data_IF_414865496058
#
_entry.id   IF_414865496058
#
_cell.length_a   1.000
_cell.length_b   1.000
_cell.length_c   1.000
_cell.angle_alpha   90.00
_cell.angle_beta   90.00
_cell.angle_gamma   90.00
#
_symmetry.space_group_name_H-M   'P 1'
#
loop_
_entity.id
_entity.type
_entity.pdbx_description
1 polymer ?
#
# COMPACT_ATOMS: atom_id res chain seq x y z
N UNK A 1 -15.02 -0.44 22.08
CA UNK A 1 -14.30 0.59 21.00
C UNK A 1 -13.07 1.84 21.58
N UNK A 2 -13.13 1.77 22.49
CA UNK A 2 -12.32 2.78 23.34
C UNK A 2 -10.84 2.74 23.61
N UNK A 3 -10.67 1.41 24.16
CA UNK A 3 -9.59 0.95 24.55
C UNK A 3 -9.09 0.77 22.99
N UNK A 4 -9.18 0.38 21.88
CA UNK A 4 -8.26 0.57 20.41
C UNK A 4 -7.61 2.09 20.38
N UNK A 5 -8.64 3.10 20.66
CA UNK A 5 -8.12 4.34 20.33
C UNK A 5 -7.47 4.77 21.37
N UNK A 6 -7.17 4.35 22.81
CA UNK A 6 -6.62 4.79 23.72
C UNK A 6 -4.89 4.09 23.67
N UNK A 7 -5.06 3.08 22.40
CA UNK A 7 -3.68 2.08 22.56
C UNK A 7 -2.81 2.77 21.39
N UNK A 8 -4.14 3.14 20.17
CA UNK A 8 -3.00 3.78 19.09
C UNK A 8 -2.60 5.50 19.76
N UNK A 9 -3.15 6.06 20.62
CA UNK A 9 -2.89 7.14 21.13
C UNK A 9 -1.50 7.42 22.24
N UNK A 10 -1.51 5.98 22.71
CA UNK A 10 -0.19 6.03 23.51
C UNK A 10 0.91 5.37 22.75
N UNK A 11 0.53 4.48 21.56
CA UNK A 11 1.44 4.38 20.37
C UNK A 11 2.16 5.56 19.64
N UNK A 12 1.11 6.62 19.47
CA UNK A 12 1.38 7.32 18.54
C UNK A 12 2.39 8.68 20.05
N UNK A 13 2.18 8.77 21.14
CA UNK A 13 2.95 9.19 21.92
C UNK A 13 4.24 8.63 22.07
N UNK A 14 4.35 7.49 22.49
CA UNK A 14 5.59 7.07 22.37
C UNK A 14 6.43 7.20 21.40
N UNK A 15 5.95 7.19 19.97
CA UNK A 15 6.39 7.80 18.29
C UNK A 15 6.98 9.17 18.44
N UNK A 16 6.50 9.84 19.28
CA UNK A 16 6.31 11.25 19.20
C UNK A 16 7.24 11.19 20.24
N UNK A 17 7.81 10.51 21.84
CA UNK A 17 8.46 10.47 22.65
C UNK A 17 9.90 10.18 22.05
N UNK A 18 10.01 9.10 21.30
CA UNK A 18 11.34 8.66 20.60
C UNK A 18 11.78 9.30 19.55
N UNK A 19 11.19 9.96 19.16
CA UNK A 19 11.76 10.90 18.25
C UNK A 19 12.33 12.73 18.63
N UNK A 20 11.36 13.08 19.42
CA UNK A 20 12.11 13.77 20.77
C UNK A 20 13.08 13.77 21.55
N UNK A 21 13.37 12.37 22.05
CA UNK A 21 14.70 12.30 22.63
C UNK A 21 15.84 11.74 21.63
N UNK A 22 15.70 11.26 20.15
CA UNK A 22 16.77 11.05 19.35
C UNK A 22 17.04 12.11 19.21
N UNK A 23 18.21 13.23 19.00
CA UNK A 23 18.46 13.84 18.39
C UNK A 23 19.01 13.66 16.92
N UNK A 24 18.12 14.13 16.20
CA UNK A 24 18.50 13.80 14.74
C UNK A 24 19.26 14.58 14.24
N UNK A 25 20.20 14.09 13.33
CA UNK A 25 21.52 15.14 12.97
C UNK A 25 21.13 16.34 12.66
N UNK A 26 21.64 17.37 12.38
CA UNK A 26 20.76 18.52 11.78
C UNK A 26 21.02 18.50 10.19
N UNK A 27 20.40 18.68 9.62
CA UNK A 27 19.97 18.68 8.20
C UNK A 27 20.31 19.76 7.50
N UNK A 28 20.61 19.49 6.31
CA UNK A 28 20.88 21.02 5.54
C UNK A 28 20.01 21.46 5.16
N UNK A 29 19.21 22.65 5.68
CA UNK A 29 18.15 23.67 5.16
C UNK A 29 18.56 24.33 4.00
N UNK A 30 18.05 23.48 3.21
CA UNK A 30 17.90 23.80 1.59
C UNK A 30 16.50 24.22 1.75
N UNK A 31 16.35 25.82 1.57
CA UNK A 31 14.64 26.51 0.88
C UNK A 31 14.75 26.05 -0.36
N UNK A 32 13.55 25.24 -0.49
CA UNK A 32 13.50 24.23 -1.78
C UNK A 32 11.90 24.68 -1.63
N UNK A 33 11.21 25.43 -1.17
CA UNK A 33 9.71 25.63 -1.46
C UNK A 33 9.70 26.74 -2.29
N UNK A 34 9.02 26.42 -3.43
CA UNK A 34 8.59 27.90 -4.11
C UNK A 34 7.34 27.98 -4.20
N UNK A 35 6.69 29.37 -4.70
CA UNK A 35 5.37 29.27 -4.39
C UNK A 35 4.24 28.64 -5.49
N UNK A 36 5.35 28.09 -6.31
CA UNK A 36 4.47 27.38 -7.75
C UNK A 36 4.20 25.32 -6.90
N UNK A 37 4.62 25.66 -5.78
CA UNK A 37 4.67 24.19 -4.93
C UNK A 37 3.41 23.71 -4.53
N UNK A 38 2.52 25.07 -3.97
CA UNK A 38 1.75 25.33 -3.65
C UNK A 38 0.05 24.41 -4.07
N UNK A 39 -0.24 25.17 -5.94
CA UNK A 39 -1.06 24.90 -6.65
C UNK A 39 -0.78 23.37 -6.79
N UNK A 40 0.46 23.36 -7.29
CA UNK A 40 0.62 21.36 -7.25
C UNK A 40 0.52 20.52 -6.56
N UNK A 41 0.81 20.55 -5.26
CA UNK A 41 0.09 19.84 -4.36
C UNK A 41 -1.22 20.06 -3.60
N UNK A 42 -1.83 21.14 -4.12
CA UNK A 42 -3.10 21.28 -3.81
C UNK A 42 -4.10 20.30 -5.04
N UNK A 43 -3.42 20.61 -6.21
CA UNK A 43 -4.12 19.50 -7.39
C UNK A 43 -3.94 18.26 -7.30
N UNK A 44 -2.16 17.99 -6.46
CA UNK A 44 -1.92 16.40 -6.10
C UNK A 44 -3.34 15.89 -5.32
N UNK A 45 -3.42 16.37 -4.00
CA UNK A 45 -4.37 16.22 -3.14
C UNK A 45 -5.33 16.30 -3.31
N UNK A 46 -5.96 16.36 -4.25
CA UNK A 46 -7.71 16.49 -4.83
C UNK A 46 -7.66 15.89 -5.54
N UNK A 47 -7.10 15.33 -6.46
CA UNK A 47 -6.36 14.45 -7.37
C UNK A 47 -6.59 13.16 -6.96
N UNK A 48 -5.59 12.54 -5.66
CA UNK A 48 -5.93 11.89 -5.16
C UNK A 48 -6.82 11.56 -4.14
N UNK A 49 -7.16 12.53 -3.74
CA UNK A 49 -8.66 12.39 -2.66
C UNK A 49 -10.09 11.71 -3.85
N UNK A 50 -10.00 12.40 -4.86
CA UNK A 50 -10.81 12.15 -5.31
C UNK A 50 -10.52 10.95 -6.08
N UNK A 51 -9.80 10.21 -6.78
CA UNK A 51 -9.16 9.11 -6.92
C UNK A 51 -9.65 7.95 -5.88
N UNK A 52 -8.83 8.16 -4.72
CA UNK A 52 -9.75 6.80 -3.55
C UNK A 52 -11.03 7.14 -3.30
N UNK A 53 -11.67 8.30 -3.36
CA UNK A 53 -13.06 8.42 -3.33
C UNK A 53 -14.16 7.48 -4.12
N UNK A 54 -13.54 7.91 -5.87
CA UNK A 54 -13.82 6.70 -6.83
C UNK A 54 -13.18 5.49 -6.55
N UNK A 55 -12.86 4.81 -6.14
CA UNK A 55 -12.12 3.19 -5.38
C UNK A 55 -13.06 3.01 -4.36
N UNK A 56 -13.09 3.60 -3.74
CA UNK A 56 -13.99 3.20 -2.04
C UNK A 56 -15.15 3.27 -2.61
N UNK A 57 -15.89 3.99 -3.08
CA UNK A 57 -17.11 4.68 -2.88
C UNK A 57 -17.90 3.34 -4.20
N UNK A 58 -17.05 3.39 -5.43
CA UNK A 58 -17.73 2.57 -6.40
C UNK A 58 -17.56 1.05 -5.87
N UNK A 59 -17.03 0.73 -4.89
CA UNK A 59 -17.17 -0.70 -4.25
C UNK A 59 -18.02 -0.94 -3.16
N UNK A 60 -18.76 0.16 -3.12
CA UNK A 60 -19.71 0.64 -1.92
C UNK A 60 -21.38 1.06 -2.81
N UNK A 61 -21.28 1.79 -3.60
CA UNK A 61 -22.62 2.19 -4.15
C UNK A 61 -22.67 1.84 -5.92
N UNK A 62 -21.54 1.15 -6.34
CA UNK A 62 -21.33 0.61 -7.24
C UNK A 62 -21.36 1.76 -8.59
N UNK A 63 -20.59 0.72 -9.74
CA UNK A 63 -19.74 1.56 -10.76
C UNK A 63 -21.02 2.76 -11.96
N UNK A 64 -21.97 2.59 -11.41
CA UNK A 64 -23.41 2.91 -12.46
C UNK A 64 -23.49 4.35 -11.62
N UNK A 65 -23.22 4.74 -10.87
CA UNK A 65 -23.88 5.91 -9.99
C UNK A 65 -23.35 7.02 -10.74
N UNK A 66 -23.76 7.90 -11.11
CA UNK A 66 -22.88 9.36 -11.80
C UNK A 66 -22.01 10.31 -11.18
N UNK A 67 -22.25 10.50 -9.65
CA UNK A 67 -21.18 11.21 -9.33
C UNK A 67 -19.58 10.62 -9.15
N UNK A 68 -19.35 9.40 -9.36
CA UNK A 68 -18.19 8.81 -9.80
C UNK A 68 -17.44 8.93 -10.98
N UNK A 69 -18.59 8.88 -11.64
CA UNK A 69 -17.80 9.23 -13.41
C UNK A 69 -17.03 10.84 -12.77
N UNK A 70 -17.98 11.79 -12.07
CA UNK A 70 -17.62 13.22 -11.84
C UNK A 70 -16.17 13.27 -11.22
N UNK A 71 -16.05 12.10 -10.37
CA UNK A 71 -15.06 12.22 -9.30
C UNK A 71 -13.49 12.23 -9.86
N UNK A 72 -13.85 10.60 -10.89
CA UNK A 72 -12.68 10.17 -11.66
C UNK A 72 -12.15 11.22 -12.91
N UNK A 73 -13.66 12.05 -13.42
CA UNK A 73 -12.72 13.12 -14.27
C UNK A 73 -11.83 14.19 -13.42
N UNK A 74 -12.65 14.57 -12.24
CA UNK A 74 -11.99 15.29 -10.96
C UNK A 74 -10.01 15.15 -10.90
N UNK A 75 -10.37 13.83 -10.62
CA UNK A 75 -8.97 12.88 -10.51
C UNK A 75 -8.05 13.05 -11.45
N UNK A 76 -8.85 12.66 -12.64
CA UNK A 76 -7.88 12.87 -14.05
C UNK A 76 -6.77 14.19 -14.63
N UNK A 77 -8.03 15.38 -14.34
CA UNK A 77 -7.97 16.74 -14.50
C UNK A 77 -7.24 17.49 -13.57
N UNK A 78 -7.35 16.57 -12.09
CA UNK A 78 -6.20 17.98 -10.82
C UNK A 78 -4.85 16.60 -10.84
N UNK A 79 -4.64 15.30 -11.71
CA UNK A 79 -3.44 14.50 -11.88
C UNK A 79 -2.55 14.92 -12.74
N UNK A 80 -3.55 14.77 -14.21
CA UNK A 80 -3.13 15.64 -15.40
C UNK A 80 -2.11 17.17 -14.96
N UNK A 81 -3.11 17.97 -14.38
CA UNK A 81 -2.60 19.55 -14.26
C UNK A 81 -1.41 19.63 -13.26
N UNK A 82 -1.43 18.71 -12.16
CA UNK A 82 -0.34 18.53 -11.48
C UNK A 82 0.83 17.95 -12.35
N UNK A 83 0.34 16.98 -12.98
CA UNK A 83 1.79 16.12 -13.98
C UNK A 83 2.09 17.52 -14.92
N UNK A 84 0.99 18.03 -15.53
CA UNK A 84 1.67 19.18 -16.61
C UNK A 84 2.57 20.33 -15.99
N UNK A 85 2.05 21.03 -14.71
CA UNK A 85 2.75 22.16 -14.18
C UNK A 85 4.65 21.15 -13.76
N UNK A 86 4.45 19.78 -12.99
CA UNK A 86 5.80 19.49 -12.64
C UNK A 86 6.43 19.26 -13.91
N UNK A 87 6.24 18.82 -14.77
CA UNK A 87 6.63 18.49 -16.18
C UNK A 87 7.41 19.95 -17.24
N UNK A 88 7.09 20.73 -16.97
CA UNK A 88 7.18 22.22 -17.33
C UNK A 88 8.13 23.17 -16.15
N UNK A 89 8.19 22.75 -14.98
CA UNK A 89 9.09 23.42 -14.31
C UNK A 89 10.82 22.70 -14.55
N UNK A 90 11.31 23.48 -14.05
CA UNK A 90 13.51 23.47 -13.94
C UNK A 90 13.73 22.70 -12.35
N UNK A 91 12.59 22.99 -11.71
CA UNK A 91 12.96 22.74 -10.16
C UNK A 91 11.60 22.24 -9.79
N UNK A 92 11.22 20.83 -10.22
CA UNK A 92 10.58 20.24 -10.06
C UNK A 92 10.12 19.32 -8.30
N UNK A 93 9.03 19.22 -7.56
CA UNK A 93 9.37 18.64 -6.78
C UNK A 93 9.24 17.39 -6.47
N UNK A 94 8.97 16.75 -7.18
CA UNK A 94 8.36 15.46 -7.93
C UNK A 94 9.18 15.32 -9.02
N UNK A 95 10.69 14.67 -9.48
CA UNK A 95 11.01 14.58 -10.61
C UNK A 95 10.68 13.39 -11.51
N UNK A 96 9.67 14.06 -12.15
CA UNK A 96 8.89 13.09 -12.95
C UNK A 96 9.69 12.31 -14.16
N UNK A 97 10.78 13.11 -14.51
CA UNK A 97 11.60 11.99 -15.66
C UNK A 97 12.22 11.03 -15.10
N UNK A 98 12.55 11.00 -14.04
CA UNK A 98 13.59 9.99 -13.06
C UNK A 98 12.17 9.29 -12.44
N UNK A 99 11.37 9.61 -12.17
CA UNK A 99 10.18 8.70 -11.98
C UNK A 99 9.42 8.16 -12.83
N UNK A 100 9.53 8.19 -14.32
CA UNK A 100 9.31 7.29 -15.37
C UNK A 100 10.19 6.52 -15.94
N UNK A 101 11.18 6.32 -15.40
CA UNK A 101 12.09 5.46 -15.56
C UNK A 101 12.01 3.95 -15.62
N UNK A 102 12.14 3.23 -16.37
CA UNK A 102 11.90 1.89 -16.04
C UNK A 102 11.87 0.84 -14.90
N UNK A 103 12.75 1.54 -14.28
CA UNK A 103 13.21 0.89 -12.89
C UNK A 103 12.36 1.16 -11.93
N UNK A 104 12.17 2.48 -11.90
CA UNK A 104 11.38 3.28 -10.59
C UNK A 104 9.99 2.67 -10.81
N UNK A 105 9.44 2.85 -12.33
CA UNK A 105 7.95 2.14 -12.45
C UNK A 105 7.96 0.77 -12.45
N UNK A 106 8.62 -0.17 -12.90
CA UNK A 106 8.69 -1.28 -12.09
C UNK A 106 9.00 -1.61 -10.72
N UNK A 107 9.53 -1.00 -9.78
CA UNK A 107 9.52 -1.02 -8.40
C UNK A 107 7.97 -0.87 -7.93
N UNK A 108 7.60 0.32 -8.27
CA UNK A 108 5.94 0.71 -7.71
C UNK A 108 5.03 0.15 -8.52
N UNK A 109 5.48 -0.59 -9.64
CA UNK A 109 4.12 -1.22 -10.21
C UNK A 109 4.53 -2.83 -9.51
N UNK A 110 5.72 -3.25 -9.22
CA UNK A 110 5.74 -4.72 -8.41
C UNK A 110 4.93 -4.41 -6.90
N UNK A 111 5.53 -3.67 -6.35
CA UNK A 111 4.79 -3.00 -4.88
C UNK A 111 3.41 -2.95 -4.97
N UNK A 112 2.55 -2.15 -5.89
CA UNK A 112 1.27 -2.22 -6.04
C UNK A 112 0.49 -3.41 -6.47
N UNK A 113 1.31 -3.95 -7.06
CA UNK A 113 0.56 -5.57 -7.54
C UNK A 113 0.76 -6.37 -6.44
N UNK A 114 1.93 -6.69 -5.15
CA UNK A 114 1.76 -6.75 -3.70
C UNK A 114 0.68 -6.96 -3.33
N UNK A 115 0.49 -5.25 -3.35
CA UNK A 115 -0.79 -4.81 -2.20
C UNK A 115 -2.01 -5.42 -3.13
N UNK A 116 -2.12 -5.67 -4.39
CA UNK A 116 -3.72 -6.08 -4.90
C UNK A 116 -3.51 -7.36 -4.49
N UNK A 117 -2.55 -7.92 -4.12
CA UNK A 117 -2.96 -9.92 -4.02
C UNK A 117 -2.95 -9.98 -2.57
N UNK A 118 -2.52 -8.73 -1.53
CA UNK A 118 -2.94 -8.78 -0.43
C UNK A 118 -4.33 -8.08 -0.33
N UNK A 119 -4.40 -7.48 -0.96
CA UNK A 119 -6.37 -7.28 -0.63
C UNK A 119 -6.96 -8.14 -0.54
N UNK A 120 -6.76 -9.77 -1.53
CA UNK A 120 -7.39 -10.66 -0.99
C UNK A 120 -7.66 -10.77 0.97
N UNK A 121 -6.64 -10.62 1.19
CA UNK A 121 -6.76 -10.77 2.93
C UNK A 121 -7.80 -10.30 3.89
N UNK A 122 -8.09 -8.72 2.97
CA UNK A 122 -8.87 -7.93 4.09
C UNK A 122 -10.24 -8.38 3.10
N UNK A 123 -10.46 -8.08 2.07
CA UNK A 123 -11.81 -8.14 1.29
C UNK A 123 -12.25 -9.65 1.47
N UNK A 124 -11.31 -10.56 0.90
CA UNK A 124 -11.30 -12.10 0.75
C UNK A 124 -11.98 -12.27 1.64
N UNK A 125 -10.43 -13.00 2.61
CA UNK A 125 -10.99 -13.93 3.95
C UNK A 125 -11.70 -13.02 5.21
N UNK A 126 -11.31 -12.05 5.16
CA UNK A 126 -11.95 -11.21 6.63
C UNK A 126 -13.43 -10.83 6.10
N UNK A 127 -13.93 -10.76 4.85
CA UNK A 127 -14.73 -10.29 4.56
C UNK A 127 -15.72 -11.45 4.38
N UNK A 128 -15.20 -12.56 3.87
CA UNK A 128 -16.16 -14.10 4.37
C UNK A 128 -16.29 -14.31 5.52
N UNK A 129 -15.25 -14.23 6.33
CA UNK A 129 -15.83 -14.28 7.74
C UNK A 129 -17.07 -13.31 8.34
N UNK A 130 -16.73 -12.16 8.46
CA UNK A 130 -18.25 -11.61 8.25
C UNK A 130 -19.73 -11.40 7.92
N UNK A 131 -19.42 -11.65 6.04
CA UNK A 131 -20.74 -12.42 5.86
C UNK A 131 -21.34 -13.55 6.47
N UNK A 132 -20.26 -14.27 6.89
CA UNK A 132 -20.98 -15.69 8.11
C UNK A 132 -21.02 -15.55 8.99
N UNK A 133 -20.84 -14.11 9.32
CA UNK A 133 -21.61 -13.85 10.90
C UNK A 133 -20.52 -14.01 11.85
N UNK A 134 -19.16 -14.52 11.72
CA UNK A 134 -18.26 -14.12 12.56
C UNK A 134 -17.75 -12.65 13.26
N UNK A 135 -17.67 -13.07 15.20
CA UNK A 135 -17.43 -11.22 15.52
C UNK A 135 -16.32 -11.57 15.34
N UNK A 136 -15.94 -10.26 15.86
CA UNK A 136 -13.86 -9.85 15.82
C UNK A 136 -13.57 -10.46 16.93
N UNK A 137 -14.55 -11.23 17.99
CA UNK A 137 -14.41 -12.15 19.18
C UNK A 137 -13.69 -13.52 18.59
N UNK A 138 -14.12 -13.75 17.42
CA UNK A 138 -14.50 -15.19 17.22
C UNK A 138 -13.08 -15.52 16.47
N UNK A 139 -12.74 -14.06 15.64
CA UNK A 139 -11.52 -14.01 14.69
C UNK A 139 -10.60 -13.42 15.15
N UNK A 140 -10.27 -13.46 16.65
CA UNK A 140 -9.21 -12.89 17.59
C UNK A 140 -8.07 -14.10 17.48
N UNK A 141 -8.26 -15.04 17.62
CA UNK A 141 -7.22 -16.51 17.24
C UNK A 141 -6.40 -16.00 15.68
N UNK A 142 -7.54 -15.84 14.85
CA UNK A 142 -7.17 -15.40 13.37
C UNK A 142 -6.39 -14.36 13.27
N UNK A 143 -6.92 -13.29 13.65
CA UNK A 143 -5.81 -11.68 13.84
C UNK A 143 -4.90 -11.80 14.62
N UNK A 144 -4.48 -12.75 15.40
CA UNK A 144 -2.78 -13.26 16.48
C UNK A 144 -2.20 -14.29 15.49
N UNK A 145 -2.52 -15.01 14.89
CA UNK A 145 -1.87 -15.76 13.70
C UNK A 145 -1.39 -14.50 12.55
N UNK A 146 -2.15 -13.89 11.97
CA UNK A 146 -1.85 -12.88 10.88
C UNK A 146 -0.72 -11.77 11.62
N UNK A 147 -0.51 -11.17 12.46
CA UNK A 147 0.00 -10.46 13.38
C UNK A 147 1.52 -11.11 13.88
N UNK A 148 1.49 -12.85 13.83
CA UNK A 148 2.52 -13.03 14.41
C UNK A 148 3.22 -13.59 13.12
N UNK A 149 2.40 -14.08 12.23
CA UNK A 149 3.55 -13.48 10.72
C UNK A 149 3.86 -12.49 9.90
N UNK A 150 3.06 -11.80 9.90
CA UNK A 150 3.60 -10.06 10.05
C UNK A 150 5.03 -9.96 10.35
N UNK A 151 5.07 -9.88 11.88
CA UNK A 151 6.13 -9.42 12.67
C UNK A 151 7.37 -10.23 12.16
N UNK A 152 6.68 -11.86 11.48
CA UNK A 152 7.64 -12.98 11.29
C UNK A 152 8.36 -12.38 9.71
N UNK A 153 7.55 -12.11 8.67
CA UNK A 153 7.65 -11.74 7.71
C UNK A 153 8.67 -10.43 7.65
N UNK A 154 8.68 -9.31 9.14
CA UNK A 154 9.16 -8.19 8.63
C UNK A 154 10.65 -8.80 9.36
N UNK A 155 11.26 -9.83 9.86
CA UNK A 155 12.17 -10.20 11.02
C UNK A 155 13.26 -10.78 10.07
N UNK A 156 12.25 -11.65 9.43
CA UNK A 156 13.45 -12.36 8.38
C UNK A 156 13.24 -11.24 7.10
N UNK A 157 12.46 -10.42 6.90
CA UNK A 157 13.04 -9.00 6.14
C UNK A 157 14.24 -8.24 5.40
N UNK A 158 14.50 -8.20 7.26
CA UNK A 158 15.25 -7.32 7.45
C UNK A 158 16.99 -8.40 7.95
N UNK A 159 16.77 -9.65 8.28
CA UNK A 159 17.69 -10.35 8.59
C UNK A 159 18.13 -11.14 6.97
N UNK A 160 17.44 -11.00 6.27
CA UNK A 160 17.85 -12.01 4.88
C UNK A 160 17.99 -10.86 3.53
N UNK A 161 18.25 -9.81 4.39
CA UNK A 161 18.43 -8.16 3.18
C UNK A 161 19.85 -8.19 2.82
N UNK A 162 20.14 -8.90 1.45
CA UNK A 162 21.22 -8.98 0.85
C UNK A 162 21.36 -7.71 -0.24
N UNK A 163 21.60 -6.61 -0.16
CA UNK A 163 21.76 -5.84 -1.31
C UNK A 163 22.36 -6.24 -2.48
N UNK A 164 22.54 -7.27 -2.62
CA UNK A 164 23.28 -8.03 -3.91
C UNK A 164 22.10 -8.57 -4.75
N UNK A 165 21.52 -9.21 -4.03
CA UNK A 165 19.99 -10.29 -4.64
C UNK A 165 18.59 -10.03 -4.31
N UNK A 166 17.87 -8.73 -4.42
CA UNK A 166 17.19 -8.43 -3.83
C UNK A 166 15.96 -8.84 -5.00
N UNK A 167 16.02 -9.48 -5.66
CA UNK A 167 15.03 -9.79 -6.93
C UNK A 167 14.74 -11.32 -6.38
N UNK A 168 15.17 -12.12 -6.06
CA UNK A 168 14.94 -13.33 -5.00
C UNK A 168 13.92 -13.77 -4.57
N UNK A 169 14.40 -12.23 -3.15
CA UNK A 169 12.98 -12.77 -2.14
C UNK A 169 11.75 -12.47 -2.22
N UNK A 170 11.98 -11.47 -3.12
CA UNK A 170 10.53 -10.73 -3.71
C UNK A 170 9.69 -11.77 -4.88
N UNK A 171 10.58 -12.38 -5.68
CA UNK A 171 10.00 -13.61 -6.39
C UNK A 171 9.77 -14.67 -5.76
N UNK A 172 10.18 -15.01 -4.77
CA UNK A 172 9.75 -15.72 -3.49
C UNK A 172 8.69 -16.05 -2.65
N UNK A 173 8.46 -14.43 -2.44
CA UNK A 173 7.29 -14.09 -1.81
C UNK A 173 5.94 -14.16 -2.58
N UNK A 174 6.29 -13.47 -3.89
CA UNK A 174 4.83 -13.65 -4.67
C UNK A 174 4.40 -14.88 -4.82
N UNK A 175 5.48 -15.87 -5.37
CA UNK A 175 5.26 -17.60 -5.55
C UNK A 175 4.46 -17.97 -3.87
N UNK A 176 4.92 -17.67 -3.14
CA UNK A 176 4.23 -18.18 -1.65
C UNK A 176 2.83 -17.25 -1.56
N UNK A 177 2.63 -15.97 -1.69
CA UNK A 177 1.23 -15.24 -2.12
C UNK A 177 0.42 -16.43 -2.80
N UNK A 178 0.73 -16.73 -4.42
CA UNK A 178 0.54 -17.63 -5.30
C UNK A 178 -0.53 -18.95 -5.26
N UNK A 179 0.58 -19.43 -4.49
CA UNK A 179 0.26 -20.39 -3.45
C UNK A 179 -0.85 -20.82 -2.43
N UNK A 180 -0.42 -19.50 -2.21
CA UNK A 180 -1.77 -19.54 -0.43
C UNK A 180 -3.25 -19.27 -1.06
N UNK A 181 -3.12 -18.08 -1.72
CA UNK A 181 -4.43 -17.84 -2.57
C UNK A 181 -5.14 -18.94 -3.22
N UNK A 182 -4.13 -19.54 -4.23
CA UNK A 182 -4.59 -20.70 -4.95
C UNK A 182 -5.38 -22.00 -3.65
N UNK A 183 -4.41 -21.90 -2.87
CA UNK A 183 -5.37 -23.44 -1.89
C UNK A 183 -6.58 -22.44 -0.82
N UNK A 184 -6.57 -20.95 -0.77
CA UNK A 184 -7.97 -20.22 -0.44
C UNK A 184 -8.94 -20.25 -1.71
N UNK A 185 -8.38 -20.87 -3.03
CA UNK A 185 -9.61 -21.08 -3.46
C UNK A 185 -10.89 -22.25 -3.25
N UNK A 186 -10.21 -23.42 -2.30
CA UNK A 186 -10.96 -24.62 -1.71
C UNK A 186 -11.78 -24.14 -0.58
N UNK A 187 -11.77 -22.92 0.09
CA UNK A 187 -12.37 -22.27 0.76
C UNK A 187 -13.76 -22.44 0.72
N UNK A 188 -14.88 -22.34 1.36
CA UNK A 188 -16.55 -22.41 1.27
C UNK A 188 -17.17 -22.16 2.47
N UNK A 189 -18.44 -22.20 2.47
CA UNK A 189 -19.70 -21.70 3.21
C UNK A 189 -19.29 -22.45 4.91
N UNK A 190 -18.66 -23.84 4.99
CA UNK A 190 -18.35 -24.33 5.55
C UNK A 190 -17.05 -24.23 6.28
N UNK A 191 -16.23 -23.40 5.39
CA UNK A 191 -14.84 -23.04 6.09
C UNK A 191 -14.87 -22.43 7.81
N UNK A 192 -14.02 -22.58 8.52
CA UNK A 192 -13.66 -22.48 9.71
C UNK A 192 -12.68 -21.34 9.87
N UNK A 193 -12.36 -20.11 10.81
CA UNK A 193 -11.16 -19.33 10.45
C UNK A 193 -10.16 -19.91 10.56
N UNK A 194 -10.06 -21.30 11.51
CA UNK A 194 -9.03 -22.11 11.36
C UNK A 194 -8.30 -22.82 10.25
N UNK A 195 -9.42 -22.84 9.65
CA UNK A 195 -8.53 -23.45 8.50
C UNK A 195 -7.90 -22.86 7.41
N UNK A 196 -7.73 -21.67 7.52
CA UNK A 196 -7.23 -20.53 6.60
C UNK A 196 -6.10 -20.11 7.54
N UNK A 197 -6.04 -20.34 8.41
CA UNK A 197 -4.68 -19.79 9.58
C UNK A 197 -3.37 -20.04 8.44
N UNK A 198 -3.27 -21.21 7.97
CA UNK A 198 -1.70 -21.16 7.59
C UNK A 198 -1.69 -20.51 6.44
N UNK A 199 -2.67 -20.35 5.60
CA UNK A 199 -2.64 -19.72 4.28
C UNK A 199 -2.89 -18.17 4.13
N UNK A 200 -3.55 -17.64 5.09
CA UNK A 200 -3.28 -16.32 5.28
C UNK A 200 -2.42 -16.05 6.43
N UNK A 201 -1.52 -16.95 6.98
CA UNK A 201 -0.36 -16.45 8.00
C UNK A 201 0.71 -16.49 6.47
N UNK A 202 0.76 -17.59 5.58
CA UNK A 202 2.13 -17.29 4.50
C UNK A 202 1.56 -15.92 3.55
N UNK A 203 0.57 -15.65 2.92
CA UNK A 203 -0.07 -14.21 2.43
C UNK A 203 0.50 -13.27 3.23
N UNK A 204 0.39 -12.96 4.83
CA UNK A 204 0.73 -12.00 5.55
C UNK A 204 2.11 -11.89 5.75
N UNK A 205 2.67 -12.83 5.91
CA UNK A 205 4.21 -12.91 6.29
C UNK A 205 5.19 -12.83 4.92
N UNK A 206 4.82 -13.18 3.72
CA UNK A 206 5.10 -12.58 2.33
C UNK A 206 5.17 -11.87 2.06
N UNK A 207 3.88 -10.87 1.86
CA UNK A 207 3.48 -10.07 1.83
C UNK A 207 4.60 -8.53 1.94
N UNK A 208 4.96 -8.88 3.37
CA UNK A 208 5.43 -7.92 4.67
C UNK A 208 7.02 -8.04 4.01
N UNK A 209 7.42 -9.60 4.22
CA UNK A 209 8.95 -10.14 3.35
C UNK A 209 9.49 -9.52 2.55
N UNK A 210 8.20 -8.94 1.24
CA UNK A 210 8.96 -8.59 -0.03
C UNK A 210 9.08 -7.05 0.10
N UNK A 211 7.88 -6.12 0.68
CA UNK A 211 8.54 -4.97 0.74
C UNK A 211 9.56 -4.50 0.91
N UNK A 212 10.63 -5.09 2.12
CA UNK A 212 11.95 -4.90 2.96
C UNK A 212 13.39 -4.50 1.44
N UNK A 213 12.82 -5.84 0.55
CA UNK A 213 13.53 -6.09 -0.67
C UNK A 213 13.75 -4.63 -1.51
N UNK A 214 12.12 -4.37 -1.76
CA UNK A 214 11.40 -3.72 -2.83
C UNK A 214 12.20 -2.00 -2.24
N UNK A 215 11.75 -2.17 -0.86
CA UNK A 215 11.93 -0.89 -0.60
C UNK A 215 13.49 -0.52 -0.81
N UNK A 216 14.84 -1.48 -0.25
CA UNK A 216 15.61 -1.24 -0.39
C UNK A 216 16.46 -0.66 -1.84
N UNK A 217 16.23 -1.46 -2.56
CA UNK A 217 16.20 -1.43 -4.33
C UNK A 217 16.25 0.29 -4.29
N UNK A 218 14.62 0.47 -3.89
CA UNK A 218 14.00 1.84 -4.60
C UNK A 218 15.04 3.04 -3.92
N UNK A 219 15.54 2.67 -2.41
CA UNK A 219 16.13 3.82 -1.75
C UNK A 219 17.33 3.63 -2.34
N UNK A 220 18.43 2.36 -2.56
CA UNK A 220 19.23 2.44 -3.32
C UNK A 220 19.50 3.11 -4.80
N UNK A 221 18.64 3.21 -5.19
CA UNK A 221 18.39 3.76 -6.88
C UNK A 221 18.12 5.50 -6.54
N UNK A 222 17.51 5.32 -5.44
CA UNK A 222 17.48 7.06 -5.29
C UNK A 222 18.37 7.88 -4.96
N UNK A 223 19.16 7.26 -3.77
CA UNK A 223 20.64 7.86 -3.45
C UNK A 223 21.62 7.80 -4.44
N UNK A 224 21.62 6.42 -5.17
CA UNK A 224 22.65 6.65 -6.30
C UNK A 224 22.32 7.78 -7.08
N UNK A 225 21.54 8.27 -7.90
CA UNK A 225 20.67 9.62 -8.11
C UNK A 225 20.70 10.67 -7.50
N UNK A 226 20.55 10.82 -6.35
CA UNK A 226 20.66 12.18 -5.47
C UNK A 226 20.08 12.59 -4.52
N UNK A 227 20.21 12.87 -3.17
CA UNK A 227 19.36 12.74 -1.95
C UNK A 227 18.36 13.74 -2.70
N UNK A 228 17.79 13.97 -3.38
CA UNK A 228 16.65 14.81 -3.86
C UNK A 228 15.67 13.90 -4.42
N UNK A 229 16.03 12.91 -5.03
CA UNK A 229 15.20 11.73 -5.60
C UNK A 229 14.61 10.52 -4.60
N UNK A 230 15.00 10.60 -3.43
CA UNK A 230 14.58 10.13 -1.68
C UNK A 230 13.08 10.14 -1.56
N UNK A 231 13.39 11.77 -1.43
CA UNK A 231 11.57 12.33 -1.26
C UNK A 231 10.52 11.65 -2.52
N UNK A 232 11.36 11.78 -3.60
CA UNK A 232 9.95 11.62 -5.10
C UNK A 232 9.81 9.72 -5.09
N UNK A 233 10.91 8.93 -4.39
CA UNK A 233 10.96 7.67 -4.36
C UNK A 233 9.77 7.53 -3.54
N UNK A 234 10.03 8.05 -1.93
CA UNK A 234 8.94 7.81 -0.97
C UNK A 234 7.52 8.07 -1.67
N UNK A 235 7.23 9.08 -2.56
CA UNK A 235 5.84 9.38 -2.52
C UNK A 235 5.31 8.49 -3.51
N UNK A 236 6.10 8.19 -4.70
CA UNK A 236 5.65 7.34 -5.29
C UNK A 236 5.49 5.64 -5.21
N UNK A 237 5.94 5.11 -4.07
CA UNK A 237 6.23 3.73 -3.53
C UNK A 237 5.10 3.78 -2.50
N UNK A 238 4.81 5.12 -1.63
CA UNK A 238 3.54 5.39 -0.88
C UNK A 238 2.40 5.66 -1.78
N UNK A 239 2.26 6.22 -2.79
CA UNK A 239 1.15 6.10 -3.35
C UNK A 239 1.20 4.73 -4.27
N UNK A 240 1.75 4.43 -4.50
CA UNK A 240 1.72 2.67 -5.73
C UNK A 240 0.95 1.69 -3.67
N UNK A 241 1.58 1.75 -3.04
CA UNK A 241 0.40 0.86 -2.20
C UNK A 241 -0.35 1.33 -1.75
N UNK A 242 -0.76 2.51 -1.78
CA UNK A 242 -1.99 2.89 -1.42
C UNK A 242 -3.40 2.55 -2.27
N UNK A 243 -2.47 2.92 -3.32
CA UNK A 243 -3.58 2.85 -4.66
C UNK A 243 -3.95 1.23 -4.93
N UNK A 244 -2.48 0.38 -4.80
CA UNK A 244 -2.46 -1.10 -4.93
C UNK A 244 -3.83 -1.90 -4.12
N UNK A 245 -3.69 -1.52 -3.06
CA UNK A 245 -4.46 -1.84 -2.08
C UNK A 245 -5.59 -1.53 -2.53
N UNK A 246 -6.64 -0.45 -2.42
CA UNK A 246 -7.57 0.04 -2.93
C UNK A 246 -8.27 -0.80 -4.33
N UNK A 247 -7.38 -0.47 -5.54
CA UNK A 247 -7.45 -1.07 -6.73
C UNK A 247 -7.79 -2.27 -6.53
N UNK A 248 -6.98 -3.30 -4.98
CA UNK A 248 -7.13 -4.61 -5.34
C UNK A 248 -8.64 -5.17 -5.04
N UNK A 249 -8.94 -4.21 -3.60
CA UNK A 249 -9.95 -4.25 -3.09
C UNK A 249 -11.38 -4.09 -4.00
N UNK A 250 -11.26 -3.10 -4.77
CA UNK A 250 -12.07 -2.90 -5.52
C UNK A 250 -12.79 -3.72 -6.92
N UNK A 251 -11.18 -4.25 -7.38
CA UNK A 251 -11.28 -5.26 -8.29
C UNK A 251 -11.91 -6.50 -7.73
N UNK A 252 -11.50 -7.18 -6.59
CA UNK A 252 -11.94 -8.15 -6.08
C UNK A 252 -13.67 -8.16 -5.54
N UNK A 253 -14.18 -6.74 -5.25
CA UNK A 253 -15.93 -6.74 -5.20
C UNK A 253 -16.44 -6.53 -6.41
N UNK A 254 -15.84 -5.74 -7.47
CA UNK A 254 -16.38 -5.51 -8.77
C UNK A 254 -16.60 -7.33 -9.55
N UNK A 255 -15.34 -7.76 -8.80
CA UNK A 255 -15.76 -9.35 -9.69
C UNK A 255 -16.58 -10.16 -8.80
N UNK A 256 -17.15 -10.31 -7.66
CA UNK A 256 -17.85 -10.74 -6.74
C UNK A 256 -19.00 -10.16 -6.67
N UNK A 257 -19.51 -8.93 -7.04
CA UNK A 257 -20.79 -8.61 -7.86
C UNK A 257 -20.98 -9.26 -8.93
N UNK A 258 -20.17 -9.11 -9.88
CA UNK A 258 -20.70 -9.84 -11.76
C UNK A 258 -20.79 -11.21 -10.85
N UNK A 259 -20.19 -12.48 -10.45
CA UNK A 259 -20.63 -13.46 -10.33
C UNK A 259 -21.99 -13.98 -9.58
N UNK A 260 -22.39 -12.67 -8.64
CA UNK A 260 -23.52 -12.85 -8.04
C UNK A 260 -25.12 -12.51 -8.71
N UNK A 261 -24.58 -12.00 -9.66
CA UNK A 261 -25.76 -11.55 -10.97
C UNK A 261 -25.92 -12.62 -11.96
#
# INVERSE_FOLDING_TARGET
>A
MDHVFQFQFALSLLGFGLVYLLRLPPGERKETFEPLDIPSIALFIVGISALCAFLIQGRIQWWDTPWLGYALAVAILCLGGCFLIEAHRKTPMLDLSWLSSRAILSLAAIGATVRVLVAEQGFGASGMFSALGYGNQQLTGYFWVLTGATFGGMVLSVVRLDPKDLTRPVLFAVFVICIAAFADTRSGVMSRPQDLYWTQAAIAFAAVFAMGPIMMEGMLRALAAGQRFVISFIAIFSLSQSMGGLAGSALLSAFHTIRLK
#
